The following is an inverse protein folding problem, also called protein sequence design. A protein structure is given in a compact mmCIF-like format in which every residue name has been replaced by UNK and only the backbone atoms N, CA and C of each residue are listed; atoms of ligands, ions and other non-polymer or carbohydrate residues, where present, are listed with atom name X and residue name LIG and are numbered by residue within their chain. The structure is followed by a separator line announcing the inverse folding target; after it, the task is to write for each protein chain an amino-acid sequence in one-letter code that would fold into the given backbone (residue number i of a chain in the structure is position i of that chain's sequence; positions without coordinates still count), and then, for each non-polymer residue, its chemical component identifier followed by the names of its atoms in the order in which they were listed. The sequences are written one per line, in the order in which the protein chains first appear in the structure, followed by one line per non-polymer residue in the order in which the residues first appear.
data_IF_705395800214
#
_entry.id   IF_705395800214
#
_cell.length_a   1.000
_cell.length_b   1.000
_cell.length_c   1.000
_cell.angle_alpha   90.00
_cell.angle_beta   90.00
_cell.angle_gamma   90.00
#
_symmetry.space_group_name_H-M   'P 1'
#
loop_
_entity.id
_entity.type
_entity.pdbx_description
1 polymer ?
#
# COMPACT_ATOMS: atom_id res chain seq x y z
N UNK A 1 -0.89 10.13 17.77
CA UNK A 1 0.38 9.97 17.14
C UNK A 1 -0.14 10.86 15.86
N UNK A 2 0.66 11.41 15.31
CA UNK A 2 0.41 11.74 13.89
C UNK A 2 1.43 11.14 12.78
N UNK A 3 0.36 10.42 12.01
CA UNK A 3 0.25 9.65 10.67
C UNK A 3 0.50 11.15 9.70
N UNK A 4 1.48 10.41 8.81
CA UNK A 4 1.20 11.21 7.83
C UNK A 4 1.42 10.73 6.56
N UNK A 5 0.38 10.41 5.58
CA UNK A 5 -0.46 9.97 4.35
C UNK A 5 0.13 10.42 3.31
N UNK A 6 1.03 10.18 2.45
CA UNK A 6 1.23 10.89 1.08
C UNK A 6 0.18 9.90 0.37
N UNK A 7 -0.59 10.47 -0.65
CA UNK A 7 -1.51 10.52 -1.62
C UNK A 7 -1.13 11.18 -3.03
N UNK A 8 -1.24 9.67 -3.90
CA UNK A 8 -1.07 10.22 -5.22
C UNK A 8 -2.23 10.79 -5.96
N UNK A 9 -3.07 10.15 -5.65
CA UNK A 9 -4.86 10.70 -6.19
C UNK A 9 -5.67 10.78 -5.39
N UNK A 10 -6.64 11.58 -5.66
CA UNK A 10 -7.65 11.64 -4.43
C UNK A 10 -8.42 10.59 -4.48
N UNK A 11 -8.41 9.34 -5.03
CA UNK A 11 -8.91 8.15 -4.44
C UNK A 11 -8.07 7.10 -3.93
N UNK A 12 -7.21 7.57 -3.99
CA UNK A 12 -5.98 6.59 -3.27
C UNK A 12 -5.34 6.76 -1.99
N UNK A 13 -6.80 6.86 -1.03
CA UNK A 13 -6.67 7.21 0.44
C UNK A 13 -6.33 5.84 1.12
N UNK A 14 -6.37 6.24 2.42
CA UNK A 14 -6.22 4.68 3.19
C UNK A 14 -7.78 4.26 3.58
N UNK A 15 -8.74 4.55 2.73
CA UNK A 15 -9.87 3.41 2.73
C UNK A 15 -10.17 2.96 4.19
N UNK A 16 -10.15 1.52 4.34
CA UNK A 16 -10.21 0.60 5.25
C UNK A 16 -9.54 1.17 6.38
N UNK A 17 -8.53 1.18 6.80
CA UNK A 17 -7.56 1.64 7.95
C UNK A 17 -7.92 3.34 8.08
N UNK A 18 -8.48 4.52 8.02
CA UNK A 18 -8.54 5.56 8.37
C UNK A 18 -9.56 5.48 9.56
N UNK A 19 -10.46 4.61 8.92
CA UNK A 19 -11.32 4.85 10.51
C UNK A 19 -11.00 4.11 12.00
N UNK A 20 -9.77 2.82 11.51
CA UNK A 20 -9.30 2.21 12.53
C UNK A 20 -8.18 3.18 13.26
N UNK A 21 -7.40 4.39 12.40
CA UNK A 21 -5.97 5.31 12.92
C UNK A 21 -6.76 6.09 13.48
N UNK A 22 -8.22 6.79 13.26
CA UNK A 22 -9.16 7.48 14.08
C UNK A 22 -9.47 6.90 15.13
N UNK A 23 -9.73 5.72 15.52
CA UNK A 23 -10.29 4.66 16.12
C UNK A 23 -9.21 4.76 17.37
N UNK A 24 -8.28 5.02 17.29
CA UNK A 24 -6.76 4.51 18.05
C UNK A 24 -6.55 5.83 18.42
N UNK A 25 -7.21 6.73 18.11
CA UNK A 25 -6.96 8.15 18.82
C UNK A 25 -5.61 9.01 18.09
N UNK A 26 -5.08 8.30 16.95
CA UNK A 26 -4.58 9.17 16.09
C UNK A 26 -5.07 10.08 15.16
N UNK A 27 -3.96 11.45 15.16
CA UNK A 27 -3.98 12.08 13.87
C UNK A 27 -3.60 11.90 12.33
N UNK A 28 -4.38 11.64 11.42
CA UNK A 28 -3.93 11.77 10.05
C UNK A 28 -3.46 13.19 9.77
N UNK A 29 -2.35 13.30 9.42
CA UNK A 29 -2.04 14.07 7.85
C UNK A 29 -1.90 14.14 6.60
N UNK A 30 -2.54 14.22 5.94
CA UNK A 30 -2.77 13.91 4.65
C UNK A 30 -1.97 15.22 3.65
N UNK A 31 -0.48 14.48 2.49
CA UNK A 31 -0.49 15.51 1.60
C UNK A 31 -0.78 14.50 0.03
N UNK A 32 -1.48 15.56 -0.34
CA UNK A 32 -2.11 15.30 -1.98
C UNK A 32 -0.73 16.05 -2.83
N UNK A 33 0.66 14.89 -2.78
CA UNK A 33 1.01 15.30 -4.13
C UNK A 33 1.07 15.09 -5.62
N UNK A 34 -0.21 14.68 -5.66
CA UNK A 34 -0.71 15.02 -7.26
C UNK A 34 -1.34 16.40 -7.15
N UNK A 35 -1.71 16.89 -6.74
CA UNK A 35 -2.13 18.49 -6.39
C UNK A 35 -1.15 19.62 -6.17
N UNK A 36 0.47 19.03 -5.82
CA UNK A 36 1.63 19.93 -5.64
C UNK A 36 1.56 20.25 -4.27
N UNK A 37 1.24 19.70 -3.66
CA UNK A 37 1.17 19.68 -2.24
C UNK A 37 2.84 19.43 -1.62
N UNK A 38 3.74 20.33 -1.02
CA UNK A 38 5.05 19.80 -0.59
C UNK A 38 5.06 18.71 0.34
N UNK A 39 5.99 18.04 -0.02
CA UNK A 39 6.37 17.02 1.20
C UNK A 39 6.99 17.82 2.75
N UNK A 40 6.60 17.57 3.67
CA UNK A 40 6.61 17.86 5.05
C UNK A 40 7.62 17.78 5.81
N UNK A 41 8.37 18.71 6.31
CA UNK A 41 9.55 17.57 7.07
C UNK A 41 8.94 16.86 8.43
N UNK A 42 9.62 15.55 8.33
CA UNK A 42 9.38 14.27 9.31
C UNK A 42 9.31 14.91 10.74
N UNK A 43 9.73 16.32 11.59
CA UNK A 43 9.75 16.24 12.78
C UNK A 43 8.03 16.27 13.25
N UNK A 44 8.05 15.86 14.60
CA UNK A 44 6.53 15.39 15.07
C UNK A 44 5.59 14.48 14.10
N UNK A 45 6.59 13.74 13.27
CA UNK A 45 5.52 12.37 12.53
C UNK A 45 6.38 11.65 13.51
N UNK A 46 5.11 10.58 13.63
CA UNK A 46 5.56 9.55 14.38
C UNK A 46 5.14 7.64 13.71
N UNK A 47 4.60 8.13 12.29
CA UNK A 47 4.45 7.07 11.42
C UNK A 47 4.06 7.62 9.73
N UNK A 48 4.65 6.93 9.06
CA UNK A 48 4.63 7.37 7.51
C UNK A 48 3.56 6.26 6.76
N UNK A 49 2.85 6.72 6.14
CA UNK A 49 1.95 5.73 5.09
C UNK A 49 2.11 6.19 4.01
N UNK A 50 2.49 5.63 2.89
CA UNK A 50 2.50 6.14 1.24
C UNK A 50 1.88 5.31 0.44
N UNK A 51 0.56 6.22 0.09
CA UNK A 51 -0.05 4.78 -0.89
C UNK A 51 -0.37 4.87 -2.00
N UNK A 52 -1.26 4.07 -2.65
CA UNK A 52 -0.72 3.58 -4.21
C UNK A 52 -0.84 4.89 -5.10
N UNK A 53 -1.10 4.94 -6.45
CA UNK A 53 -0.87 5.67 -7.57
C UNK A 53 -1.04 5.85 -8.55
N UNK A 54 -1.67 6.46 -9.89
CA UNK A 54 -1.50 5.60 -11.24
C UNK A 54 -0.34 6.33 -11.99
N UNK A 55 0.70 6.45 -11.20
CA UNK A 55 2.01 6.92 -11.80
C UNK A 55 3.43 5.61 -11.52
N UNK A 56 3.87 5.20 -12.59
CA UNK A 56 5.28 4.27 -12.09
C UNK A 56 5.95 4.72 -11.65
N UNK A 57 6.52 4.25 -10.72
CA UNK A 57 8.01 4.87 -9.77
C UNK A 57 9.18 5.02 -10.55
N UNK A 58 9.71 4.64 -11.72
CA UNK A 58 10.36 5.36 -12.22
C UNK A 58 9.63 5.87 -13.12
N UNK A 59 8.71 7.19 -13.18
CA UNK A 59 8.67 7.94 -14.09
C UNK A 59 9.02 9.72 -13.55
N UNK A 60 10.03 9.53 -13.09
CA UNK A 60 10.73 10.80 -12.63
C UNK A 60 10.53 12.03 -13.27
N UNK A 61 10.94 11.97 -14.67
CA UNK A 61 10.86 13.16 -15.76
C UNK A 61 9.55 13.83 -15.63
N UNK A 62 8.08 13.02 -15.64
CA UNK A 62 7.26 13.24 -15.61
C UNK A 62 6.40 13.86 -14.44
N UNK A 63 7.03 13.60 -13.35
CA UNK A 63 6.84 13.19 -12.09
C UNK A 63 7.33 13.73 -10.96
N UNK A 64 8.46 14.46 -11.37
CA UNK A 64 9.51 15.11 -10.39
C UNK A 64 9.48 14.65 -8.96
N UNK A 65 8.49 15.12 -7.99
CA UNK A 65 8.47 15.04 -6.75
C UNK A 65 8.71 13.79 -6.19
N UNK A 66 8.59 12.17 -7.43
CA UNK A 66 8.75 11.14 -7.01
C UNK A 66 10.81 11.00 -6.17
N UNK A 67 11.44 11.75 -6.85
CA UNK A 67 12.92 11.68 -6.20
C UNK A 67 12.91 12.80 -4.71
N UNK A 68 12.12 13.52 -4.99
CA UNK A 68 12.05 14.01 -3.06
C UNK A 68 11.50 12.83 -2.20
N UNK A 69 10.44 12.19 -3.02
CA UNK A 69 9.60 11.51 -1.91
C UNK A 69 10.34 10.11 -1.92
N UNK A 70 11.03 9.60 -3.08
CA UNK A 70 12.15 8.58 -2.25
C UNK A 70 12.81 8.92 -1.40
N UNK A 71 13.94 10.30 -1.40
CA UNK A 71 14.44 10.56 -0.39
C UNK A 71 13.83 10.65 0.65
N UNK A 72 12.45 11.27 1.31
CA UNK A 72 11.91 11.36 2.52
C UNK A 72 11.59 9.88 2.77
N UNK A 73 11.55 9.07 1.70
CA UNK A 73 10.83 7.43 2.49
C UNK A 73 12.52 7.21 3.16
N UNK A 74 13.14 7.04 2.76
CA UNK A 74 14.87 6.82 2.89
C UNK A 74 15.33 7.36 4.04
N UNK A 75 15.03 8.58 4.24
CA UNK A 75 15.05 9.40 5.77
C UNK A 75 14.38 8.80 6.82
N UNK A 76 13.38 9.13 6.74
CA UNK A 76 12.25 8.24 7.34
C UNK A 76 12.51 6.74 7.68
N UNK A 77 12.48 5.76 6.98
CA UNK A 77 13.18 4.43 7.49
C UNK A 77 14.69 4.38 7.74
N UNK A 78 15.30 4.50 7.00
CA UNK A 78 16.32 4.10 7.75
C UNK A 78 17.24 4.91 8.39
N UNK A 79 17.10 6.44 8.25
CA UNK A 79 17.80 7.40 9.38
C UNK A 79 17.22 7.67 10.55
N UNK A 80 15.51 7.87 10.38
CA UNK A 80 14.53 8.00 11.47
C UNK A 80 14.27 6.79 12.28
N UNK A 81 14.44 5.48 11.34
CA UNK A 81 13.41 4.47 12.03
C UNK A 81 11.86 4.35 12.20
N UNK A 82 11.41 5.43 11.86
CA UNK A 82 9.91 5.96 11.46
C UNK A 82 9.19 3.99 11.30
N UNK A 83 7.74 3.76 11.59
CA UNK A 83 6.97 3.26 11.51
C UNK A 83 6.61 3.56 9.65
N UNK A 84 6.47 2.73 9.08
CA UNK A 84 6.71 2.84 7.61
C UNK A 84 5.50 1.66 7.12
N UNK A 85 3.88 1.90 6.48
CA UNK A 85 2.96 1.21 5.20
C UNK A 85 3.64 1.70 4.34
N UNK A 86 3.38 0.75 3.18
CA UNK A 86 3.34 1.09 1.49
C UNK A 86 2.47 0.57 1.19
N UNK A 87 1.65 1.13 0.42
CA UNK A 87 0.63 0.28 -0.50
C UNK A 87 0.41 0.40 -2.00
N UNK A 88 0.99 -0.88 -2.87
CA UNK A 88 0.84 -0.39 -3.89
C UNK A 88 2.30 0.51 -4.38
N UNK A 89 2.11 1.52 -4.77
CA UNK A 89 3.06 2.32 -5.61
C UNK A 89 4.11 2.68 -4.16
N UNK A 90 3.49 2.67 -3.05
CA UNK A 90 4.42 2.85 -1.78
C UNK A 90 5.06 1.72 -1.43
N UNK A 91 4.78 0.69 -1.98
CA UNK A 91 5.42 -0.40 -2.00
C UNK A 91 6.95 -0.50 -3.31
N UNK A 92 6.85 -0.17 -4.61
CA UNK A 92 7.24 -0.15 -4.69
C UNK A 92 8.36 1.17 -4.43
N UNK A 93 7.84 2.46 -4.39
CA UNK A 93 8.84 3.39 -3.45
C UNK A 93 9.79 2.98 -2.61
N UNK A 94 9.01 2.33 -1.25
CA UNK A 94 10.08 1.74 -0.51
C UNK A 94 11.33 0.99 -0.98
N UNK A 95 11.02 0.11 -1.89
CA UNK A 95 11.98 -0.70 -2.60
C UNK A 95 13.10 -0.29 -3.26
N UNK A 96 12.37 0.81 -4.02
CA UNK A 96 13.75 1.72 -5.28
C UNK A 96 14.43 2.35 -4.09
N UNK A 97 13.70 3.38 -3.25
CA UNK A 97 14.34 4.46 -2.66
C UNK A 97 15.75 3.55 -2.15
N UNK A 98 15.72 2.34 -1.19
CA UNK A 98 16.55 1.43 -0.42
C UNK A 98 17.42 0.70 -1.21
N UNK A 99 17.35 1.12 -2.75
CA UNK A 99 18.04 0.12 -3.41
C UNK A 99 17.87 -1.31 -4.22
N UNK A 100 16.65 -1.14 -4.37
CA UNK A 100 15.64 -2.63 -5.07
C UNK A 100 15.80 -2.21 -6.27
N UNK A 101 14.99 -2.53 -7.15
CA UNK A 101 14.49 -2.24 -8.75
C UNK A 101 13.04 -2.79 -9.06
N UNK A 102 12.47 -1.91 -9.47
CA UNK A 102 11.37 -2.04 -9.74
C UNK A 102 10.93 -2.40 -11.91
N UNK A 103 10.20 -3.16 -11.98
CA UNK A 103 10.09 -3.17 -13.63
C UNK A 103 8.31 -3.68 -14.14
N UNK A 104 8.29 -3.34 -15.09
CA UNK A 104 6.78 -3.80 -15.61
C UNK A 104 7.24 -5.99 -15.35
N UNK A 105 6.20 -6.09 -14.81
CA UNK A 105 5.83 -7.43 -14.73
C UNK A 105 4.67 -8.16 -15.25
N UNK A 106 4.28 -9.29 -13.93
CA UNK A 106 3.53 -10.15 -14.43
C UNK A 106 2.38 -9.00 -13.63
N UNK A 107 0.86 -8.48 -14.41
CA UNK A 107 -0.28 -7.90 -14.49
C UNK A 107 -1.06 -9.00 -13.21
N UNK A 108 -1.40 -8.36 -12.13
CA UNK A 108 -2.57 -8.78 -11.93
C UNK A 108 -3.71 -7.61 -11.88
N UNK A 109 -5.21 -7.88 -11.73
CA UNK A 109 -5.88 -6.98 -11.71
C UNK A 109 -7.08 -7.82 -11.67
N UNK A 110 -7.72 -7.36 -10.32
CA UNK A 110 -8.81 -7.97 -9.61
C UNK A 110 -8.64 -8.98 -8.14
N UNK A 111 -9.73 -9.32 -7.75
CA UNK A 111 -8.84 -10.18 -6.73
C UNK A 111 -8.35 -11.62 -6.49
N UNK A 112 -7.06 -11.15 -6.17
CA UNK A 112 -6.34 -12.56 -5.88
C UNK A 112 -5.74 -12.68 -5.03
N UNK A 113 -5.45 -14.04 -5.01
CA UNK A 113 -4.70 -14.97 -3.16
C UNK A 113 -3.63 -14.12 -2.95
N UNK A 114 -3.31 -13.87 -1.91
CA UNK A 114 -1.28 -13.88 -1.30
C UNK A 114 -0.79 -14.87 -0.29
N UNK A 115 -0.04 -15.40 -0.40
CA UNK A 115 0.38 -16.53 0.37
C UNK A 115 1.65 -16.03 1.33
N UNK A 116 1.31 -15.77 2.43
CA UNK A 116 2.53 -14.95 3.16
C UNK A 116 3.47 -16.17 3.42
N UNK A 117 4.62 -15.58 3.64
CA UNK A 117 5.80 -16.18 3.76
C UNK A 117 6.03 -16.79 5.34
N UNK A 118 6.47 -18.26 5.88
CA UNK A 118 6.74 -18.40 7.18
C UNK A 118 7.68 -16.86 8.25
N UNK A 119 7.22 -17.27 9.41
CA UNK A 119 7.71 -15.48 9.89
C UNK A 119 7.19 -14.37 9.72
N UNK A 120 5.94 -14.52 8.71
CA UNK A 120 5.39 -12.98 8.38
C UNK A 120 4.14 -12.25 9.49
N UNK A 121 4.63 -11.65 10.12
CA UNK A 121 4.07 -11.45 11.66
C UNK A 121 3.11 -10.33 11.44
N UNK A 122 3.20 -9.65 10.21
CA UNK A 122 2.28 -8.69 9.96
C UNK A 122 0.86 -8.96 9.06
N UNK A 123 1.12 -10.61 8.66
CA UNK A 123 -0.51 -11.13 8.50
C UNK A 123 -0.80 -12.63 9.63
N UNK A 124 -0.64 -11.97 11.05
CA UNK A 124 -1.10 -12.60 12.18
C UNK A 124 -2.94 -12.76 12.64
N UNK A 125 -3.32 -13.94 12.43
CA UNK A 125 -4.77 -14.33 12.27
C UNK A 125 -5.62 -14.30 10.99
N UNK A 126 -4.60 -13.93 9.42
CA UNK A 126 -5.44 -14.51 9.11
C UNK A 126 -5.31 -15.58 7.88
N UNK A 127 -6.11 -16.12 7.00
CA UNK A 127 -6.22 -17.16 6.84
C UNK A 127 -5.53 -16.95 5.71
N UNK A 128 -4.43 -18.24 5.06
CA UNK A 128 -3.76 -18.53 4.15
C UNK A 128 -4.03 -19.51 3.28
N UNK A 129 -3.63 -19.13 1.92
CA UNK A 129 -4.26 -17.79 1.40
C UNK A 129 -5.11 -17.24 1.78
N UNK A 130 -5.20 -15.69 1.43
CA UNK A 130 -6.52 -15.03 1.25
C UNK A 130 -6.57 -14.02 0.26
N UNK A 131 -7.88 -13.66 -0.15
CA UNK A 131 -8.09 -12.87 -1.18
C UNK A 131 -8.12 -11.44 -1.06
N UNK A 132 -6.86 -11.15 -1.77
CA UNK A 132 -6.90 -9.32 -1.41
C UNK A 132 -6.94 -8.80 -3.22
N UNK A 133 -7.30 -7.38 -3.29
CA UNK A 133 -7.72 -6.94 -4.27
C UNK A 133 -5.91 -6.37 -4.56
N UNK A 134 -5.79 -6.57 -6.04
CA UNK A 134 -4.74 -6.53 -7.10
C UNK A 134 -5.27 -5.20 -8.41
N UNK A 135 -4.53 -4.38 -8.51
CA UNK A 135 -4.24 -3.61 -9.54
C UNK A 135 -3.00 -2.98 -9.94
N UNK A 136 -2.08 -3.80 -10.63
CA UNK A 136 -1.07 -3.45 -10.63
C UNK A 136 -0.22 -3.90 -12.18
N UNK A 137 0.55 -3.07 -12.99
CA UNK A 137 1.35 -3.50 -13.98
C UNK A 137 2.87 -4.12 -13.65
N UNK A 138 3.13 -2.86 -12.84
CA UNK A 138 4.77 -2.71 -12.27
C UNK A 138 5.07 -3.33 -10.70
N UNK A 139 5.95 -3.69 -10.51
CA UNK A 139 6.14 -4.97 -9.51
C UNK A 139 7.71 -4.54 -8.75
N UNK A 140 8.23 -5.03 -8.01
CA UNK A 140 9.32 -4.90 -7.12
C UNK A 140 10.16 -6.01 -7.54
N UNK A 141 10.91 -6.61 -8.49
CA UNK A 141 11.69 -7.02 -9.27
C UNK A 141 13.40 -7.75 -8.48
N UNK A 142 13.61 -7.02 -7.59
CA UNK A 142 14.86 -6.75 -6.92
C UNK A 142 14.51 -5.93 -5.71
N UNK A 143 14.75 -7.07 -4.37
CA UNK A 143 14.34 -6.77 -3.31
C UNK A 143 15.89 -5.82 -2.83
N UNK A 144 15.63 -4.43 -2.02
CA UNK A 144 16.81 -4.20 -0.84
C UNK A 144 17.40 -5.13 -0.60
N UNK A 145 18.30 -5.06 -0.28
CA UNK A 145 19.77 -6.00 0.92
C UNK A 145 19.03 -5.62 2.25
N UNK A 146 18.29 -4.74 2.79
CA UNK A 146 18.16 -4.93 4.19
C UNK A 146 16.60 -4.88 3.84
N UNK A 147 15.73 -5.90 3.22
CA UNK A 147 14.40 -6.03 2.95
C UNK A 147 14.07 -7.90 3.41
N UNK A 148 13.37 -8.13 3.92
CA UNK A 148 13.02 -9.65 3.67
C UNK A 148 11.72 -9.74 3.28
N UNK A 149 11.56 -10.66 2.27
CA UNK A 149 9.93 -10.77 1.41
C UNK A 149 9.58 -11.64 2.89
N UNK A 150 8.24 -11.30 2.74
CA UNK A 150 7.42 -11.63 3.68
C UNK A 150 5.77 -12.21 3.30
N UNK A 151 5.21 -11.68 1.54
CA UNK A 151 4.03 -12.57 0.92
C UNK A 151 4.82 -12.71 -0.44
N UNK A 152 4.04 -13.58 -1.23
CA UNK A 152 4.00 -13.76 -2.59
C UNK A 152 2.46 -13.98 -3.03
N UNK A 153 2.70 -13.97 -4.17
CA UNK A 153 1.50 -14.36 -5.14
C UNK A 153 2.14 -15.37 -6.22
N UNK A 154 1.00 -16.07 -6.88
CA UNK A 154 1.81 -16.98 -8.22
C UNK A 154 2.25 -15.89 -9.00
N UNK A 155 1.66 -14.78 -9.73
CA UNK A 155 2.08 -14.00 -10.87
C UNK A 155 3.27 -12.99 -10.06
N UNK A 156 3.45 -12.23 -8.65
CA UNK A 156 3.98 -11.30 -8.53
C UNK A 156 4.77 -11.76 -6.92
N UNK A 157 6.31 -12.11 -7.73
CA UNK A 157 6.62 -12.64 -6.30
C UNK A 157 7.10 -11.78 -5.01
N UNK A 158 6.78 -10.27 -5.20
CA UNK A 158 7.36 -10.06 -4.52
C UNK A 158 6.12 -9.04 -3.74
N UNK A 159 5.00 -9.79 -3.32
CA UNK A 159 3.76 -9.21 -2.85
C UNK A 159 3.94 -8.14 -1.30
N UNK A 160 5.05 -8.13 -0.73
CA UNK A 160 5.14 -7.75 0.66
C UNK A 160 6.05 -8.00 0.95
N UNK A 161 6.97 -6.74 1.64
CA UNK A 161 8.20 -7.09 2.16
C UNK A 161 8.22 -6.38 3.49
N UNK A 162 9.57 -6.40 4.41
CA UNK A 162 9.66 -5.85 5.76
C UNK A 162 10.99 -5.08 5.50
N UNK A 163 10.84 -4.05 5.93
CA UNK A 163 12.16 -3.76 6.25
C UNK A 163 12.76 -3.11 7.80
N UNK A 164 13.86 -3.96 8.14
CA UNK A 164 13.65 -3.62 9.79
C UNK A 164 13.03 -4.15 10.69
N UNK A 165 12.81 -3.40 11.82
CA UNK A 165 11.84 -3.65 12.54
C UNK A 165 10.05 -3.18 12.69
N UNK A 166 9.71 -2.30 11.51
CA UNK A 166 8.60 -1.49 11.76
C UNK A 166 8.64 -0.81 10.39
N UNK A 167 8.99 -1.11 9.29
CA UNK A 167 8.56 -0.78 7.90
C UNK A 167 8.10 -2.24 7.32
N UNK A 168 6.92 -1.90 6.46
CA UNK A 168 6.30 -2.80 5.83
C UNK A 168 5.87 -2.48 4.73
N UNK A 169 5.76 -3.29 3.37
CA UNK A 169 4.63 -2.89 2.41
C UNK A 169 4.10 -3.77 2.08
N UNK A 170 3.32 -3.72 0.94
CA UNK A 170 2.34 -4.49 0.49
C UNK A 170 2.07 -3.84 -1.31
N UNK A 171 2.37 -5.24 -2.27
CA UNK A 171 1.67 -4.84 -3.93
C UNK A 171 0.41 -4.89 -3.95
N UNK A 172 -0.41 -5.48 -2.69
CA UNK A 172 -1.88 -5.41 -3.52
C UNK A 172 -2.46 -4.43 -2.28
N UNK A 173 -3.81 -4.27 -2.85
CA UNK A 173 -4.52 -2.90 -1.89
C UNK A 173 -5.55 -3.48 -0.98
N UNK A 174 -4.99 -3.91 0.42
CA UNK A 174 -5.45 -4.61 1.88
C UNK A 174 -7.04 -3.32 2.03
N UNK A 175 -6.85 -2.12 1.86
CA UNK A 175 -7.55 -0.78 2.11
C UNK A 175 -8.68 -1.07 1.39
N UNK A 176 -8.55 -1.58 0.00
CA UNK A 176 -10.08 -1.62 -0.50
C UNK A 176 -11.35 -1.93 -0.05
N UNK A 177 -12.76 -1.41 0.25
CA UNK A 177 -13.57 -1.78 -0.11
C UNK A 177 -14.96 -1.68 -0.57
N UNK A 178 -15.83 -1.97 -0.91
CA UNK A 178 -17.42 -1.76 -1.88
C UNK A 178 -17.48 -0.47 -1.89
N UNK A 179 -17.45 0.13 -3.40
CA UNK A 179 -17.54 1.29 -4.24
C UNK A 179 -16.37 1.87 -4.20
N UNK A 180 -15.44 1.05 -4.01
CA UNK A 180 -13.40 1.61 -4.05
C UNK A 180 -13.04 1.72 -5.66
N UNK A 181 -13.27 0.66 -6.39
CA UNK A 181 -13.29 0.21 -7.38
C UNK A 181 -14.03 1.25 -8.48
N UNK A 182 -15.61 1.62 -7.98
CA UNK A 182 -16.36 2.56 -9.07
C UNK A 182 -15.91 3.92 -8.62
N UNK A 183 -15.22 4.27 -8.08
CA UNK A 183 -14.44 5.58 -7.75
C UNK A 183 -13.01 5.69 -8.69
N UNK A 184 -11.90 4.62 -8.65
CA UNK A 184 -11.04 4.62 -9.25
C UNK A 184 -11.31 4.17 -10.56
N UNK A 185 -12.47 3.83 -11.14
CA UNK A 185 -12.90 3.67 -12.50
C UNK A 185 -12.99 5.12 -13.55
N UNK A 186 -13.69 5.83 -12.86
CA UNK A 186 -13.09 7.22 -13.09
C UNK A 186 -12.12 7.89 -13.13
N UNK A 187 -11.07 7.34 -13.03
CA UNK A 187 -9.67 7.47 -13.57
C UNK A 187 -9.25 7.59 -14.80
N UNK A 188 -8.49 8.88 -15.28
CA UNK A 188 -8.05 8.47 -16.80
C UNK A 188 -7.68 7.39 -16.97
N UNK A 189 -8.25 6.48 -18.45
CA UNK A 189 -7.92 5.53 -18.74
C UNK A 189 -8.50 4.19 -17.76
N UNK A 190 -9.00 4.34 -16.48
CA UNK A 190 -8.86 3.28 -15.76
C UNK A 190 -9.86 2.14 -16.42
N UNK A 191 -11.05 2.46 -16.76
CA UNK A 191 -12.22 1.89 -17.00
C UNK A 191 -11.70 0.99 -18.43
N UNK A 192 -10.68 1.63 -19.18
CA UNK A 192 -10.26 1.07 -20.77
C UNK A 192 -9.40 0.21 -20.19
N UNK A 193 -7.88 0.55 -18.94
CA UNK A 193 -7.78 -0.57 -18.63
C UNK A 193 -7.78 -1.93 -18.05
N UNK A 194 -8.76 -1.80 -17.09
CA UNK A 194 -10.21 -2.48 -16.63
C UNK A 194 -10.94 -3.58 -17.38
N UNK A 195 -11.26 -3.09 -18.54
CA UNK A 195 -12.12 -3.46 -19.61
C UNK A 195 -11.04 -4.30 -20.70
N UNK A 196 -9.68 -3.81 -20.76
CA UNK A 196 -8.39 -4.67 -21.21
C UNK A 196 -8.04 -5.80 -20.10
N UNK A 197 -8.14 -5.61 -19.28
CA UNK A 197 -7.39 -6.90 -18.03
C UNK A 197 -8.35 -7.92 -17.68
N UNK A 198 -9.23 -7.24 -17.51
CA UNK A 198 -10.49 -8.47 -17.01
C UNK A 198 -11.48 -8.92 -18.00
N UNK A 199 -11.83 -7.81 -19.29
CA UNK A 199 -13.04 -8.07 -20.03
C UNK A 199 -14.00 -7.18 -19.52
N UNK A 200 -15.21 -6.96 -20.92
CA UNK A 200 -16.03 -6.34 -20.96
C UNK A 200 -16.56 -5.64 -19.69
N UNK A 201 -17.15 -4.60 -19.15
CA UNK A 201 -17.28 -4.38 -17.87
C UNK A 201 -16.39 -4.91 -16.54
N UNK A 202 -14.72 -4.26 -16.91
CA UNK A 202 -14.06 -4.89 -16.11
C UNK A 202 -14.00 -4.07 -14.29
N UNK A 203 -14.39 -3.16 -14.25
CA UNK A 203 -15.15 -1.96 -13.65
C UNK A 203 -15.89 -3.05 -12.64
N UNK A 204 -16.93 -2.95 -13.12
CA UNK A 204 -17.90 -3.74 -12.51
C UNK A 204 -17.84 -5.12 -12.32
N UNK A 205 -16.97 -6.01 -12.67
CA UNK A 205 -16.48 -7.30 -12.53
C UNK A 205 -15.55 -6.92 -11.00
N UNK A 206 -14.53 -6.53 -11.19
CA UNK A 206 -13.82 -6.23 -10.19
C UNK A 206 -14.90 -5.63 -8.78
N UNK A 207 -15.46 -4.61 -9.07
CA UNK A 207 -16.57 -4.20 -7.69
C UNK A 207 -17.25 -5.44 -7.16
N UNK A 208 -17.68 -6.26 -8.14
CA UNK A 208 -18.49 -7.75 -7.53
C UNK A 208 -17.44 -8.60 -6.95
N UNK A 209 -16.23 -8.54 -7.11
CA UNK A 209 -15.54 -9.61 -6.74
C UNK A 209 -14.97 -9.11 -5.12
N UNK A 210 -14.62 -7.39 -5.09
CA UNK A 210 -14.75 -6.82 -4.13
C UNK A 210 -15.81 -6.97 -2.74
N UNK A 211 -17.17 -6.79 -3.81
CA UNK A 211 -18.16 -7.13 -2.40
C UNK A 211 -18.59 -8.37 -2.36
N UNK A 212 -18.02 -9.50 -3.46
CA UNK A 212 -18.23 -10.95 -2.84
C UNK A 212 -16.97 -11.08 -1.82
N UNK A 213 -16.25 -10.62 -1.48
CA UNK A 213 -15.04 -10.83 -0.46
C UNK A 213 -14.85 -10.08 0.55
N UNK A 214 -16.14 -9.01 0.69
CA UNK A 214 -16.04 -8.36 1.65
C UNK A 214 -16.14 -8.24 3.08
N UNK A 215 -16.71 -9.48 3.59
CA UNK A 215 -16.52 -10.15 4.59
C UNK A 215 -15.21 -11.05 5.17
N UNK A 216 -14.22 -10.64 4.20
CA UNK A 216 -13.02 -11.20 4.60
C UNK A 216 -11.84 -10.30 4.82
N UNK A 217 -12.13 -8.93 3.42
CA UNK A 217 -11.34 -8.07 3.25
C UNK A 217 -11.17 -6.71 5.08
N UNK A 218 -12.71 -6.27 5.61
CA UNK A 218 -12.66 -5.77 6.37
C UNK A 218 -11.60 -6.26 7.57
N UNK A 219 -11.90 -7.77 8.21
CA UNK A 219 -11.51 -8.46 9.47
C UNK A 219 -9.96 -8.39 8.93
N UNK A 220 -9.29 -8.76 7.74
CA UNK A 220 -8.04 -8.87 7.35
C UNK A 220 -7.56 -7.38 7.51
N UNK A 221 -7.91 -6.64 6.97
CA UNK A 221 -7.44 -4.84 7.56
C UNK A 221 -6.97 -4.46 8.85
N UNK A 222 -8.27 -5.04 9.54
CA UNK A 222 -8.11 -4.84 10.61
C UNK A 222 -6.94 -5.41 11.45
N UNK A 223 -6.60 -6.86 11.22
CA UNK A 223 -5.33 -7.64 11.74
C UNK A 223 -3.95 -6.93 10.83
N UNK A 224 -4.08 -6.86 9.94
CA UNK A 224 -2.92 -5.56 9.14
C UNK A 224 -2.54 -4.54 10.23
N UNK A 225 -3.76 -3.89 10.07
CA UNK A 225 -3.17 -2.63 11.17
C UNK A 225 -3.02 -3.01 12.41
N UNK A 226 -3.24 -4.02 13.61
CA UNK A 226 -3.33 -4.02 14.81
C UNK A 226 -1.89 -4.84 14.96
N UNK A 227 -1.59 -5.67 13.73
CA UNK A 227 -0.24 -5.90 13.42
C UNK A 227 1.12 -5.19 13.20
N UNK A 228 0.36 -4.78 12.41
CA UNK A 228 1.95 -3.60 11.84
C UNK A 228 1.63 -2.55 13.37
N UNK A 229 0.95 -2.25 13.86
CA UNK A 229 1.08 -1.22 15.17
C UNK A 229 1.74 -1.91 16.24
N UNK A 230 1.26 -3.31 16.60
CA UNK A 230 2.00 -4.21 17.22
C UNK A 230 3.70 -4.19 16.81
N UNK A 231 3.74 -4.40 15.39
CA UNK A 231 5.68 -4.41 15.26
C UNK A 231 5.73 -2.99 15.46
N UNK A 232 5.34 -1.97 14.89
CA UNK A 232 6.04 -0.61 14.96
C UNK A 232 5.49 0.04 16.53
N UNK A 233 5.36 -0.67 17.41
CA UNK A 233 5.06 -0.26 18.52
C UNK A 233 4.03 0.87 19.07
N UNK A 234 3.26 0.70 18.08
CA UNK A 234 2.04 1.99 18.25
C UNK A 234 1.06 1.21 19.11
N UNK A 235 -0.11 2.38 19.71
CA UNK A 235 -1.04 1.59 20.04
C UNK A 235 -1.94 1.40 18.94
N UNK A 236 -2.91 0.52 18.85
CA UNK A 236 -3.80 -0.18 17.70
C UNK A 236 -5.36 0.26 18.27
N UNK A 237 -5.22 0.63 19.60
CA UNK A 237 -6.55 1.23 20.80
C UNK A 237 -6.47 2.44 21.23
N UNK A 238 -7.39 3.32 21.53
CA UNK A 238 -7.24 4.13 22.41
C UNK A 238 -6.31 3.83 23.99
N UNK A 239 -5.45 4.79 24.48
CA UNK A 239 -4.90 4.74 25.67
C UNK A 239 -5.98 5.12 26.50
N UNK A 240 -6.36 3.86 27.35
CA UNK A 240 -7.15 4.19 29.05
C UNK A 240 -6.25 5.49 29.44
#
# INVERSE_FOLDING_TARGET
MNFLVLQHDRGTHPAAFLPLIEAAGHRVITVELDEGEPLPPLDGIDALWVMGGAMDVFEEDKYPWLIAEKALIREAVIDRGLPYFGICLGHQLLADALGGACAYGGVETGVCDVSPLPGADLFDGMSAPFPVAQWHGVQVTALPETATLIATSPVCHVQAIRVGPRAFSMQSHPEVLPGTIGHWAQMPSAAAILDREIGPGGAQIFEAQVTENAEIFAPNARHLFTNWCRAAGIPSEPLS
#
